data_IF_992950906373
#
_entry.id   IF_992950906373
#
_cell.length_a   1.000
_cell.length_b   1.000
_cell.length_c   1.000
_cell.angle_alpha   90.00
_cell.angle_beta   90.00
_cell.angle_gamma   90.00
#
_symmetry.space_group_name_H-M   'P 1'
#
loop_
_entity.id
_entity.type
_entity.pdbx_description
1 polymer ?
#
# COMPACT_ATOMS: atom_id res chain seq x y z
N UNK A 1 9.04 -10.89 10.35
CA UNK A 1 8.42 -9.51 10.31
C UNK A 1 8.22 -8.73 11.52
N UNK A 2 8.92 -8.62 12.47
CA UNK A 2 8.89 -8.56 14.04
C UNK A 2 10.09 -7.18 13.98
N UNK A 3 11.20 -7.00 13.12
CA UNK A 3 11.98 -5.86 13.27
C UNK A 3 11.37 -4.56 11.73
N UNK A 4 10.00 -4.95 10.95
CA UNK A 4 9.52 -4.02 10.15
C UNK A 4 8.48 -3.04 11.07
N UNK A 5 7.85 -3.90 12.42
CA UNK A 5 6.98 -3.50 13.40
C UNK A 5 7.08 -2.48 14.11
N UNK A 6 8.75 -2.87 14.10
CA UNK A 6 9.43 -1.72 15.03
C UNK A 6 10.47 -0.07 14.50
N UNK A 7 9.63 0.29 13.34
CA UNK A 7 9.96 1.22 12.92
C UNK A 7 8.89 2.29 13.42
N UNK A 8 8.70 3.04 13.93
CA UNK A 8 7.87 4.21 14.74
C UNK A 8 7.57 4.96 13.41
N UNK A 9 6.59 5.66 13.64
CA UNK A 9 5.98 6.28 12.67
C UNK A 9 6.30 6.40 11.17
N UNK A 10 5.83 5.05 10.48
CA UNK A 10 6.36 4.90 9.25
C UNK A 10 5.55 5.90 8.33
N UNK A 11 6.17 6.54 7.78
CA UNK A 11 5.35 7.39 6.46
C UNK A 11 5.20 6.95 5.20
N UNK A 12 6.50 6.22 5.02
CA UNK A 12 6.29 5.96 3.36
C UNK A 12 6.98 4.51 3.36
N UNK A 13 6.34 3.49 2.68
CA UNK A 13 6.40 2.45 2.22
C UNK A 13 6.75 2.41 0.52
N UNK A 14 7.75 2.05 0.04
CA UNK A 14 7.98 1.52 -1.43
C UNK A 14 8.14 0.34 -0.87
N UNK A 15 7.03 -0.93 -2.08
CA UNK A 15 7.06 -2.64 -2.33
C UNK A 15 6.83 -2.80 -3.41
N UNK A 16 7.62 -3.88 -3.35
CA UNK A 16 7.20 -4.95 -4.96
C UNK A 16 6.25 -5.06 -5.06
N UNK A 17 5.53 -5.29 -6.32
CA UNK A 17 4.10 -5.44 -6.68
C UNK A 17 4.21 -5.93 -8.15
N UNK A 18 4.24 -7.09 -8.19
CA UNK A 18 4.30 -7.65 -9.93
C UNK A 18 3.30 -7.52 -10.49
N UNK A 19 2.00 -8.13 -10.24
CA UNK A 19 0.68 -8.77 -11.03
C UNK A 19 -0.28 -9.20 -10.03
N UNK A 20 -1.44 -9.32 -10.12
CA UNK A 20 -2.82 -10.01 -9.68
C UNK A 20 -2.57 -11.39 -8.89
N UNK A 21 -1.38 -11.91 -9.76
CA UNK A 21 -0.90 -14.02 -9.34
C UNK A 21 0.08 -13.53 -8.77
N UNK A 22 0.06 -14.68 -7.79
CA UNK A 22 0.76 -15.06 -6.85
C UNK A 22 2.38 -15.32 -7.65
N UNK A 23 3.02 -14.93 -7.08
CA UNK A 23 4.59 -15.58 -7.77
C UNK A 23 5.43 -15.72 -6.63
N UNK A 24 7.16 -16.65 -6.95
CA UNK A 24 7.21 -17.56 -6.04
C UNK A 24 8.39 -16.23 -5.47
N UNK A 25 8.97 -15.28 -6.24
CA UNK A 25 9.68 -14.02 -5.82
C UNK A 25 9.99 -12.65 -5.69
N UNK A 26 8.00 -12.52 -6.11
CA UNK A 26 7.59 -11.24 -6.36
C UNK A 26 6.38 -11.46 -5.27
N UNK A 27 5.84 -10.04 -5.31
CA UNK A 27 4.65 -10.06 -4.26
C UNK A 27 3.21 -9.70 -5.11
N UNK A 28 2.53 -10.19 -5.12
CA UNK A 28 1.36 -10.04 -5.85
C UNK A 28 0.96 -8.47 -4.86
N UNK A 29 -0.08 -7.73 -6.22
CA UNK A 29 -1.01 -6.71 -5.54
C UNK A 29 -1.65 -6.99 -4.29
N UNK A 30 -2.10 -8.40 -3.79
CA UNK A 30 -3.05 -8.77 -2.68
C UNK A 30 -1.87 -8.77 -1.53
N UNK A 31 -0.66 -9.44 -1.73
CA UNK A 31 0.31 -9.64 -0.92
C UNK A 31 0.78 -8.52 0.03
N UNK A 32 1.19 -7.39 -1.68
CA UNK A 32 1.64 -6.37 -0.63
C UNK A 32 0.51 -5.17 -0.13
N UNK A 33 -0.40 -5.33 -0.43
CA UNK A 33 -1.76 -4.46 0.43
C UNK A 33 -1.63 -5.29 1.88
N UNK A 34 -1.57 -6.54 1.60
CA UNK A 34 -2.09 -7.19 3.15
C UNK A 34 -0.38 -6.44 4.41
N UNK A 35 0.72 -6.40 3.51
CA UNK A 35 1.69 -5.74 4.26
C UNK A 35 1.30 -4.66 4.86
N UNK A 36 1.24 -3.67 3.89
CA UNK A 36 0.23 -2.10 3.96
C UNK A 36 -0.52 -2.39 5.07
N UNK A 37 -1.61 -2.85 5.06
CA UNK A 37 -2.31 -3.07 6.41
C UNK A 37 -1.54 -2.73 7.30
N UNK A 38 -0.95 -4.73 7.48
CA UNK A 38 -0.12 -4.50 8.95
C UNK A 38 0.79 -3.58 9.09
N UNK A 39 1.83 -3.06 8.53
CA UNK A 39 2.70 -1.98 8.70
C UNK A 39 1.67 -0.76 9.41
N UNK A 40 0.54 0.08 8.23
CA UNK A 40 0.03 1.31 8.17
C UNK A 40 0.87 2.60 7.90
N UNK A 41 1.84 2.54 7.03
CA UNK A 41 2.49 3.44 6.31
C UNK A 41 1.25 4.59 6.11
N UNK A 42 1.72 5.95 5.87
CA UNK A 42 0.99 7.60 5.16
C UNK A 42 0.94 6.75 4.04
N UNK A 43 1.83 6.51 3.11
CA UNK A 43 2.04 6.82 1.96
C UNK A 43 2.69 5.63 1.39
N UNK A 44 2.04 4.47 0.30
CA UNK A 44 1.93 3.21 0.15
C UNK A 44 2.55 3.70 -1.56
N UNK A 45 3.25 3.29 -1.88
CA UNK A 45 4.03 2.78 -3.37
C UNK A 45 4.32 1.77 -3.93
N UNK A 46 3.63 0.80 -4.79
CA UNK A 46 3.94 0.34 -5.57
C UNK A 46 4.93 -0.10 -6.67
N UNK A 47 6.14 -0.78 -6.90
CA UNK A 47 7.00 -0.51 -7.67
C UNK A 47 7.32 -1.91 -8.33
N UNK A 48 7.77 -2.61 -9.31
CA UNK A 48 8.11 -3.61 -10.12
C UNK A 48 7.26 -3.93 -10.80
N UNK A 49 6.08 -3.46 -11.48
CA UNK A 49 4.70 -4.28 -11.73
C UNK A 49 4.90 -4.32 -13.31
N UNK A 50 4.62 -5.61 -13.52
CA UNK A 50 4.54 -5.86 -15.17
C UNK A 50 3.16 -5.15 -15.97
N UNK A 51 3.53 -5.12 -17.03
CA UNK A 51 2.93 -5.17 -18.02
C UNK A 51 1.18 -5.60 -18.07
N UNK A 52 0.46 -6.20 -17.07
CA UNK A 52 -0.75 -6.84 -16.90
C UNK A 52 -1.06 -5.34 -15.50
N UNK A 53 -0.58 -4.77 -15.10
CA UNK A 53 -1.06 -3.62 -14.27
C UNK A 53 -0.95 -2.61 -14.84
N UNK A 54 -2.13 -2.65 -15.61
CA UNK A 54 -2.52 -0.75 -16.70
C UNK A 54 -2.82 0.29 -14.90
N UNK A 55 -1.83 1.21 -15.67
CA UNK A 55 -1.18 2.15 -14.53
C UNK A 55 -2.66 3.02 -13.95
N UNK A 56 -3.67 3.15 -14.60
CA UNK A 56 -4.52 4.11 -14.58
C UNK A 56 -5.88 3.54 -13.88
N UNK A 57 -6.18 2.13 -14.41
CA UNK A 57 -7.09 1.19 -14.20
C UNK A 57 -7.01 0.76 -12.92
N UNK A 58 -5.27 0.33 -12.73
CA UNK A 58 -5.03 -0.32 -10.91
C UNK A 58 -5.50 0.52 -10.37
N UNK A 59 -4.54 2.09 -10.51
CA UNK A 59 -4.48 2.73 -9.45
C UNK A 59 -6.10 2.84 -9.40
N UNK A 60 -7.36 3.52 -10.02
CA UNK A 60 -8.71 3.89 -9.57
C UNK A 60 -9.34 2.54 -8.78
N UNK A 61 -8.62 1.62 -8.81
CA UNK A 61 -8.82 0.31 -7.92
C UNK A 61 -8.68 0.22 -6.87
N UNK A 62 -7.37 0.57 -6.59
CA UNK A 62 -6.61 1.05 -5.34
C UNK A 62 -7.40 2.19 -4.31
N UNK A 63 -7.51 3.02 -5.02
CA UNK A 63 -8.29 4.57 -4.37
C UNK A 63 -9.69 4.03 -4.07
N UNK A 64 -10.46 2.89 -5.08
CA UNK A 64 -11.52 2.30 -4.06
C UNK A 64 -11.65 1.45 -2.65
N UNK A 65 -10.59 0.83 -3.55
CA UNK A 65 -9.83 -0.73 -1.75
C UNK A 65 -9.55 0.74 -0.76
N UNK A 66 -9.02 1.73 -1.21
CA UNK A 66 -8.40 2.49 0.41
C UNK A 66 -9.80 3.15 1.04
N UNK A 67 -10.51 3.67 0.18
CA UNK A 67 -11.97 4.30 1.22
C UNK A 67 -12.77 3.20 1.35
N UNK A 68 -13.13 1.64 1.02
CA UNK A 68 -13.19 1.01 1.44
C UNK A 68 -12.71 0.20 3.20
N UNK A 69 -11.40 0.01 2.75
CA UNK A 69 -9.94 -0.12 3.54
C UNK A 69 -10.21 0.86 5.05
N UNK A 70 -10.14 2.07 5.08
CA UNK A 70 -9.98 3.49 6.13
C UNK A 70 -11.73 2.81 6.54
N UNK A 71 -12.84 2.59 5.46
CA UNK A 71 -14.53 2.74 6.46
C UNK A 71 -13.96 1.32 7.59
N UNK A 72 -13.73 0.15 6.62
CA UNK A 72 -13.96 -1.23 7.97
C UNK A 72 -12.78 -1.09 8.74
N UNK A 73 -11.59 -0.36 8.26
CA UNK A 73 -10.61 -0.18 9.63
C UNK A 73 -11.16 1.21 10.70
N UNK A 74 -11.86 1.52 10.71
CA UNK A 74 -13.01 2.54 11.76
C UNK A 74 -13.92 2.18 12.23
N UNK A 75 -14.35 0.63 11.85
CA UNK A 75 -15.46 0.00 12.14
C UNK A 75 -15.19 -1.03 12.93
N UNK A 76 -13.69 -2.02 12.76
CA UNK A 76 -13.25 -2.55 13.68
C UNK A 76 -12.90 -1.67 14.93
N UNK A 77 -12.51 -0.70 14.51
CA UNK A 77 -12.13 -0.29 16.20
C UNK A 77 -13.33 0.78 16.40
N UNK A 78 -14.60 0.65 16.19
CA UNK A 78 -15.25 1.45 17.11
C UNK A 78 -15.68 2.71 17.25
N UNK A 79 -14.92 3.07 15.54
CA UNK A 79 -14.84 4.78 15.62
C UNK A 79 -13.27 5.30 16.25
N UNK A 80 -12.79 4.68 17.57
CA UNK A 80 -11.72 5.13 17.95
C UNK A 80 -10.43 5.05 17.20
N UNK A 81 -10.30 4.53 16.23
CA UNK A 81 -8.54 4.51 15.61
C UNK A 81 -9.29 4.73 14.13
N UNK A 82 -8.62 5.60 13.75
CA UNK A 82 -8.27 5.84 11.80
C UNK A 82 -7.42 4.88 11.29
N UNK A 83 -7.35 4.52 10.31
CA UNK A 83 -6.21 3.67 9.34
C UNK A 83 -5.21 4.90 9.12
N UNK A 84 -3.68 4.67 9.32
CA UNK A 84 -3.08 5.84 8.81
C UNK A 84 -2.89 5.54 7.50
N UNK A 85 -3.04 4.63 6.84
CA UNK A 85 -2.75 5.03 5.02
C UNK A 85 -3.56 5.77 4.40
N UNK A 86 -3.12 7.07 4.11
CA UNK A 86 -3.68 8.14 3.41
C UNK A 86 -3.49 8.09 2.08
N UNK A 87 -2.49 7.66 1.60
CA UNK A 87 -1.95 7.27 0.19
C UNK A 87 -1.68 5.81 -0.36
N UNK A 88 -2.42 5.41 -1.97
CA UNK A 88 -1.91 4.25 -2.15
C UNK A 88 -1.90 3.82 -3.49
N UNK A 89 -0.87 3.94 -4.20
CA UNK A 89 -0.95 4.31 -6.14
C UNK A 89 0.17 3.06 -6.60
N UNK A 90 0.53 2.53 -7.62
CA UNK A 90 1.48 2.10 -8.40
C UNK A 90 2.05 3.18 -8.41
N UNK A 91 3.79 3.61 -8.04
CA UNK A 91 4.39 4.35 -8.61
C UNK A 91 5.00 4.19 -10.40
N UNK A 92 5.24 5.59 -10.53
CA UNK A 92 5.57 5.79 -12.18
C UNK A 92 6.80 6.36 -11.95
N UNK A 93 7.80 6.12 -13.49
CA UNK A 93 8.93 6.47 -13.27
C UNK A 93 9.41 7.98 -13.13
N UNK A 94 10.12 8.00 -12.33
CA UNK A 94 10.53 9.85 -12.25
C UNK A 94 9.57 10.75 -11.09
N UNK A 95 8.76 9.74 -10.51
CA UNK A 95 7.96 9.72 -9.17
C UNK A 95 9.18 10.89 -8.04
N UNK A 96 8.93 12.01 -7.96
CA UNK A 96 9.38 12.45 -6.30
C UNK A 96 8.28 12.38 -5.32
N UNK A 97 8.50 11.67 -4.47
CA UNK A 97 8.08 11.83 -3.06
C UNK A 97 9.16 13.06 -2.34
N UNK A 98 8.18 13.62 -1.44
CA UNK A 98 8.64 14.60 -0.66
C UNK A 98 9.11 13.78 0.26
N UNK A 99 9.58 13.72 1.16
CA UNK A 99 10.30 12.79 2.72
C UNK A 99 10.14 14.05 3.58
N UNK A 100 10.17 14.34 4.88
CA UNK A 100 10.23 15.03 6.33
C UNK A 100 10.89 14.07 6.99
N UNK A 101 12.31 14.94 7.10
CA UNK A 101 13.30 14.06 7.94
C UNK A 101 13.12 14.91 9.17
#
# INVERSE_FOLDING_TARGET
MLRLKQIPHLETLVVDALGEKLHNAHYSIQEALALSVELQPRNVFFVGMSCSLEHAKTNRRLQKWLALHQKAYSQMHAGTKKSKIEKIQLAMDGQFVPMTF
#
